data_IF_591391260594
#
_entry.id   IF_591391260594
#
_cell.length_a   1.000
_cell.length_b   1.000
_cell.length_c   1.000
_cell.angle_alpha   90.00
_cell.angle_beta   90.00
_cell.angle_gamma   90.00
#
_symmetry.space_group_name_H-M   'P 1'
#
loop_
_entity.id
_entity.type
_entity.pdbx_description
1 polymer ?
#
# COMPACT_ATOMS: atom_id res chain seq x y z
N UNK A 1 -21.96 14.01 -6.54
CA UNK A 1 -20.59 14.00 -6.44
C UNK A 1 -20.15 13.97 -8.13
N UNK A 2 -19.34 14.81 -8.61
CA UNK A 2 -19.00 14.63 -9.43
C UNK A 2 -18.04 13.12 -9.40
N UNK A 3 -18.67 12.05 -10.60
CA UNK A 3 -17.63 10.90 -10.55
C UNK A 3 -16.06 11.29 -11.04
N UNK A 4 -14.81 11.14 -10.03
CA UNK A 4 -13.56 11.25 -10.71
C UNK A 4 -13.55 10.68 -12.02
N UNK A 5 -12.37 11.48 -12.53
CA UNK A 5 -12.02 10.75 -14.45
C UNK A 5 -11.04 10.46 -14.43
N UNK A 6 -11.00 9.24 -15.07
CA UNK A 6 -9.46 8.70 -15.73
C UNK A 6 -8.31 10.40 -16.47
N UNK A 7 -7.06 10.09 -15.81
CA UNK A 7 -6.33 11.23 -15.93
C UNK A 7 -6.26 12.06 -15.37
N UNK A 8 -7.38 12.38 -14.79
CA UNK A 8 -7.24 13.65 -14.13
C UNK A 8 -6.57 13.26 -12.74
N UNK A 9 -6.11 14.57 -12.74
CA UNK A 9 -4.64 14.64 -11.23
C UNK A 9 -5.71 15.69 -10.24
N UNK A 10 -5.78 14.71 -9.14
CA UNK A 10 -6.24 15.19 -7.58
C UNK A 10 -5.37 15.14 -6.67
N UNK A 11 -5.45 16.51 -6.06
CA UNK A 11 -4.69 16.67 -4.87
C UNK A 11 -5.21 15.83 -3.08
N UNK A 12 -4.80 14.95 -2.81
CA UNK A 12 -5.18 14.63 -1.02
C UNK A 12 -4.07 14.05 -0.21
N UNK A 13 -4.62 13.49 0.58
CA UNK A 13 -4.12 12.69 1.62
C UNK A 13 -4.21 11.58 1.84
N UNK A 14 -2.96 11.09 1.78
CA UNK A 14 -2.81 9.32 2.15
C UNK A 14 -3.29 9.34 3.88
N UNK A 15 -4.32 8.35 3.85
CA UNK A 15 -4.98 8.21 5.19
C UNK A 15 -4.88 6.65 5.46
N UNK A 16 -3.96 5.81 5.21
CA UNK A 16 -4.31 4.82 5.39
C UNK A 16 -3.84 3.33 4.17
N UNK A 17 -4.01 2.40 4.70
CA UNK A 17 -3.50 1.32 3.21
C UNK A 17 -4.60 0.36 3.35
N UNK A 18 -4.86 -0.42 2.25
CA UNK A 18 -5.62 -1.60 1.83
C UNK A 18 -5.01 -2.56 2.74
N UNK A 19 -5.93 -4.03 2.60
CA UNK A 19 -5.36 -5.23 2.59
C UNK A 19 -3.96 -5.72 1.73
N UNK A 20 -3.80 -5.21 1.16
CA UNK A 20 -2.66 -5.34 0.36
C UNK A 20 -1.36 -4.84 0.09
N UNK A 21 -1.80 -3.45 0.66
CA UNK A 21 -0.47 -2.37 1.10
C UNK A 21 -0.40 -1.50 0.31
N UNK A 22 -2.16 -1.29 -0.23
CA UNK A 22 -1.50 0.26 -1.20
C UNK A 22 -2.45 1.40 -0.42
N UNK A 23 -1.63 2.62 -0.57
CA UNK A 23 -2.22 3.48 -0.01
C UNK A 23 -3.34 3.89 -0.75
N UNK A 24 -4.19 4.37 0.48
CA UNK A 24 -5.79 4.87 0.08
C UNK A 24 -6.01 6.22 0.57
N UNK A 25 -6.33 7.03 -0.66
CA UNK A 25 -6.52 8.34 0.10
C UNK A 25 -8.06 8.27 -0.80
N UNK A 26 -8.95 9.73 -0.10
CA UNK A 26 -9.91 10.24 -0.50
C UNK A 26 -10.18 11.29 -1.19
N UNK A 27 -11.16 11.19 -2.62
CA UNK A 27 -11.72 12.64 -2.99
C UNK A 27 -12.91 12.42 -3.29
N UNK A 28 -13.50 13.57 -2.99
CA UNK A 28 -15.05 14.10 -2.98
C UNK A 28 -15.75 12.18 -2.39
N UNK A 29 -15.20 11.87 -1.45
CA UNK A 29 -16.09 10.85 -1.31
C UNK A 29 -15.30 9.43 -1.91
N UNK A 30 -14.97 9.55 -2.84
CA UNK A 30 -14.13 8.28 -3.53
C UNK A 30 -13.05 7.96 -3.00
N UNK A 31 -13.12 6.71 -2.91
CA UNK A 31 -12.08 5.81 -2.44
C UNK A 31 -11.00 5.61 -3.39
N UNK A 32 -9.62 6.58 -3.35
CA UNK A 32 -8.83 6.00 -4.44
C UNK A 32 -7.71 4.96 -3.80
N UNK A 33 -7.29 4.18 -4.61
CA UNK A 33 -5.98 3.12 -4.04
C UNK A 33 -4.87 3.59 -4.97
N UNK A 34 -3.80 3.74 -3.62
CA UNK A 34 -2.85 4.48 -4.76
C UNK A 34 -1.33 3.71 -4.21
N UNK A 35 -0.40 2.83 -5.34
CA UNK A 35 0.63 2.15 -5.09
C UNK A 35 1.90 3.03 -4.56
N UNK A 36 2.54 2.50 -3.64
CA UNK A 36 4.01 2.93 -3.26
C UNK A 36 3.34 4.32 -2.12
N UNK A 37 2.23 4.54 -1.78
CA UNK A 37 1.98 5.72 -0.85
C UNK A 37 1.95 5.49 0.20
N UNK A 38 2.39 6.55 1.19
CA UNK A 38 2.41 6.65 2.49
C UNK A 38 1.39 7.51 3.34
N UNK A 39 1.00 6.54 4.77
CA UNK A 39 0.23 7.41 5.17
C UNK A 39 0.59 8.80 5.49
N UNK A 40 -0.15 9.76 6.05
CA UNK A 40 0.01 11.12 6.19
C UNK A 40 0.60 11.89 4.88
N UNK A 41 1.31 11.43 3.58
CA UNK A 41 1.62 12.15 2.65
C UNK A 41 0.25 13.14 1.79
N UNK A 42 0.72 14.33 1.69
CA UNK A 42 -0.15 14.96 0.84
C UNK A 42 0.20 15.32 -0.50
N UNK A 43 -0.02 14.55 -1.66
CA UNK A 43 0.51 14.06 -3.12
C UNK A 43 -0.93 14.14 -3.96
N UNK A 44 -0.33 14.79 -5.05
CA UNK A 44 -1.65 14.78 -6.86
C UNK A 44 -1.35 13.47 -6.99
N UNK A 45 -2.34 13.19 -7.21
CA UNK A 45 -2.65 11.47 -7.77
C UNK A 45 -3.36 12.02 -8.63
N UNK A 46 -3.25 10.81 -10.07
CA UNK A 46 -3.34 10.84 -11.32
C UNK A 46 -4.43 9.75 -11.12
N UNK A 47 -5.34 9.89 -11.36
CA UNK A 47 -6.83 8.37 -11.52
C UNK A 47 -6.26 7.60 -12.72
N UNK A 48 -5.78 6.49 -12.71
CA UNK A 48 -5.39 5.46 -13.52
C UNK A 48 -6.61 4.46 -14.15
N UNK A 49 -7.58 4.20 -13.01
CA UNK A 49 -8.88 3.55 -13.27
C UNK A 49 -9.97 4.08 -12.31
N UNK A 50 -11.21 4.19 -13.13
CA UNK A 50 -12.42 4.45 -12.21
C UNK A 50 -13.25 2.80 -11.84
N UNK A 51 -13.59 2.64 -11.28
CA UNK A 51 -14.38 1.36 -10.41
C UNK A 51 -15.37 1.73 -10.26
N UNK A 52 -16.68 0.60 -9.86
CA UNK A 52 -17.58 1.28 -9.42
C UNK A 52 -18.18 1.43 -8.51
N UNK A 53 -17.21 1.27 -7.44
CA UNK A 53 -17.12 1.64 -5.72
C UNK A 53 -15.71 2.31 -5.42
N UNK A 54 -14.64 2.43 -6.05
CA UNK A 54 -13.43 2.85 -6.09
C UNK A 54 -12.85 2.99 -7.15
N UNK A 55 -11.39 4.05 -7.16
CA UNK A 55 -10.50 4.23 -8.02
C UNK A 55 -9.02 3.96 -7.83
N UNK A 56 -8.24 3.97 -9.14
CA UNK A 56 -6.73 3.44 -8.96
C UNK A 56 -6.45 4.62 -9.25
N UNK A 57 -5.14 5.13 -8.67
CA UNK A 57 -4.51 6.06 -8.82
C UNK A 57 -2.48 5.98 -9.10
N UNK A 58 -2.29 7.05 -9.48
CA UNK A 58 -0.50 6.74 -9.15
C UNK A 58 -0.24 8.12 -8.53
N UNK A 59 0.78 8.19 -8.02
CA UNK A 59 1.45 9.77 -6.97
C UNK A 59 1.90 10.14 -8.49
N UNK A 60 1.76 11.55 -8.74
CA UNK A 60 2.15 12.64 -9.58
C UNK A 60 3.27 13.11 -8.98
N UNK A 61 2.90 13.90 -7.59
CA UNK A 61 4.08 14.57 -6.56
C UNK A 61 3.41 14.22 -5.68
N UNK A 62 4.37 14.49 -4.64
CA UNK A 62 4.33 14.29 -2.97
C UNK A 62 4.79 15.90 -2.93
N UNK A 63 3.83 16.59 -2.34
CA UNK A 63 3.64 18.19 -1.90
C UNK A 63 4.60 17.87 -0.61
N UNK A 64 4.03 16.91 0.66
CA UNK A 64 4.36 16.55 1.67
C UNK A 64 4.68 14.76 1.72
N UNK A 65 6.14 15.41 2.08
CA UNK A 65 6.34 13.60 2.45
C UNK A 65 6.34 13.00 3.87
N UNK A 66 5.81 11.78 4.20
CA UNK A 66 5.61 11.10 5.25
C UNK A 66 7.27 10.70 6.11
N UNK A 67 7.22 10.85 7.53
CA UNK A 67 8.41 10.76 7.78
C UNK A 67 9.04 9.27 7.89
N UNK A 68 7.71 8.17 7.69
CA UNK A 68 8.12 7.05 7.32
C UNK A 68 7.94 6.65 6.10
N UNK A 69 8.39 7.82 5.29
CA UNK A 69 8.84 7.07 4.21
C UNK A 69 10.71 6.94 3.80
N UNK A 70 10.90 5.74 2.83
CA UNK A 70 11.88 4.97 3.02
C UNK A 70 12.36 4.64 1.54
N UNK A 71 13.17 5.25 1.07
CA UNK A 71 14.14 5.17 -0.13
C UNK A 71 14.07 3.53 -0.73
N UNK A 72 13.30 2.54 -1.30
CA UNK A 72 13.94 1.28 -1.13
C UNK A 72 15.21 1.12 -1.84
N UNK A 73 16.04 0.03 -0.87
CA UNK A 73 17.51 -0.13 -1.41
C UNK A 73 17.50 -1.37 -2.53
N UNK A 74 16.19 -2.04 -3.01
CA UNK A 74 16.12 -2.92 -3.89
C UNK A 74 15.88 -2.26 -5.16
N UNK A 75 17.09 -2.76 -6.60
CA UNK A 75 16.82 -1.79 -7.35
C UNK A 75 15.44 -2.44 -8.34
N UNK A 76 14.84 -3.51 -8.07
CA UNK A 76 13.81 -3.91 -8.61
C UNK A 76 12.17 -3.35 -8.37
N UNK A 77 12.40 -2.52 -6.94
CA UNK A 77 11.25 -2.12 -6.38
C UNK A 77 10.45 -0.43 -7.46
N UNK A 78 9.21 -0.96 -7.33
CA UNK A 78 8.27 -0.11 -8.13
C UNK A 78 8.20 -0.94 -9.48
N UNK A 79 8.46 -2.28 -9.81
CA UNK A 79 8.82 -2.66 -11.00
C UNK A 79 8.28 -4.36 -10.60
N UNK A 80 8.76 -5.08 -9.45
CA UNK A 80 8.51 -6.62 -8.66
C UNK A 80 7.26 -6.32 -7.94
N UNK A 81 6.63 -6.94 -8.30
CA UNK A 81 4.94 -7.11 -7.07
C UNK A 81 5.82 -8.27 -5.89
N UNK A 82 6.79 -8.14 -5.77
CA UNK A 82 7.24 -8.92 -4.09
C UNK A 82 7.20 -8.69 -2.66
N UNK A 83 6.98 -7.01 -3.18
CA UNK A 83 7.19 -6.51 -2.09
C UNK A 83 6.10 -5.45 -2.29
N UNK A 84 4.75 -5.36 -0.56
CA UNK A 84 4.34 -4.17 -0.62
C UNK A 84 4.60 -3.47 0.18
N UNK A 85 5.54 -4.00 1.43
CA UNK A 85 5.63 -2.38 2.33
C UNK A 85 7.42 -1.65 2.22
N UNK A 86 8.44 -2.24 1.08
CA UNK A 86 9.71 -1.78 0.75
C UNK A 86 10.10 -0.51 0.97
N UNK A 87 9.02 0.32 0.39
CA UNK A 87 8.57 2.19 0.95
C UNK A 87 8.77 2.51 2.09
N UNK A 88 8.05 1.49 3.09
CA UNK A 88 7.49 1.96 4.47
C UNK A 88 9.42 1.94 4.99
N UNK A 89 9.25 2.86 6.46
CA UNK A 89 9.82 2.43 7.97
C UNK A 89 9.49 0.87 8.33
N UNK A 90 9.80 0.59 9.10
CA UNK A 90 9.64 -0.60 10.22
C UNK A 90 8.65 -0.26 11.01
N UNK A 91 8.74 0.68 11.72
CA UNK A 91 7.75 1.22 12.67
C UNK A 91 6.44 1.35 12.23
N UNK A 92 6.02 1.66 10.78
CA UNK A 92 4.96 2.07 10.11
C UNK A 92 4.68 0.81 9.51
N UNK A 93 5.38 0.14 8.44
CA UNK A 93 4.70 -1.55 8.75
C UNK A 93 4.14 -2.22 9.69
N UNK A 94 4.71 -2.31 10.71
CA UNK A 94 4.46 -2.61 11.71
C UNK A 94 2.52 -2.37 12.21
N UNK A 95 3.07 -0.45 12.05
CA UNK A 95 1.25 -0.19 12.20
C UNK A 95 0.27 -0.75 11.50
N UNK A 96 0.47 -0.35 10.21
CA UNK A 96 -0.08 -1.02 8.86
C UNK A 96 -0.65 -2.45 9.10
N UNK A 97 0.09 -3.25 9.60
CA UNK A 97 0.06 -4.57 9.77
C UNK A 97 -0.99 -5.05 11.14
N UNK A 98 -0.94 -4.03 11.99
CA UNK A 98 -1.37 -4.31 13.36
C UNK A 98 -2.87 -3.51 13.14
N UNK A 99 -3.14 -2.70 11.86
CA UNK A 99 -4.48 -1.74 11.89
C UNK A 99 -5.25 -2.79 10.73
N UNK A 100 -4.75 -3.73 10.10
CA UNK A 100 -5.19 -4.83 9.30
C UNK A 100 -5.39 -5.34 9.85
N UNK A 101 -5.21 -6.06 11.14
CA UNK A 101 -5.93 -7.13 11.54
C UNK A 101 -7.05 -6.73 12.62
N UNK A 102 -7.02 -5.04 13.11
CA UNK A 102 -7.90 -4.26 13.77
C UNK A 102 -9.05 -4.42 12.96
N UNK A 103 -9.00 -3.95 11.80
CA UNK A 103 -9.99 -3.43 10.86
C UNK A 103 -10.82 -4.73 10.53
N UNK A 104 -10.05 -5.79 10.48
CA UNK A 104 -10.44 -7.03 10.01
C UNK A 104 -11.41 -7.68 11.17
N UNK A 105 -11.21 -7.39 12.56
CA UNK A 105 -12.01 -7.86 13.87
C UNK A 105 -13.22 -7.24 13.94
N UNK A 106 -12.87 -5.36 13.56
CA UNK A 106 -13.88 -5.08 13.55
C UNK A 106 -14.74 -4.72 12.87
N UNK A 107 -14.81 -4.78 11.25
CA UNK A 107 -15.62 -4.24 10.27
C UNK A 107 -15.79 -5.36 9.32
N UNK A 108 -15.00 -6.94 9.20
CA UNK A 108 -15.59 -7.96 9.22
C UNK A 108 -16.12 -9.04 9.87
N UNK A 109 -14.92 -8.90 11.25
CA UNK A 109 -15.54 -9.66 12.00
C UNK A 109 -16.82 -9.08 13.47
N UNK A 110 -17.30 -8.22 13.35
CA UNK A 110 -18.18 -7.09 13.91
C UNK A 110 -17.84 -7.42 15.35
N UNK A 111 -16.06 -7.77 15.80
CA UNK A 111 -16.02 -7.96 17.05
C UNK A 111 -15.40 -6.47 17.83
N UNK A 112 -15.77 -6.01 19.10
CA UNK A 112 -15.60 -5.19 19.71
C UNK A 112 -14.04 -5.81 20.66
N UNK A 113 -13.04 -5.81 19.79
CA UNK A 113 -11.92 -6.06 20.55
C UNK A 113 -10.93 -5.27 19.88
N UNK A 114 -9.66 -5.04 20.82
CA UNK A 114 -8.57 -4.20 20.90
C UNK A 114 -7.19 -4.69 19.90
N UNK A 115 -6.57 -4.57 19.29
CA UNK A 115 -4.99 -5.19 19.27
C UNK A 115 -4.49 -4.62 20.21
N UNK A 116 -4.09 -4.55 20.98
CA UNK A 116 -3.53 -4.35 21.65
C UNK A 116 -1.52 -4.33 21.26
N UNK A 117 -1.10 -4.63 20.94
CA UNK A 117 0.31 -4.75 20.37
C UNK A 117 0.43 -5.96 19.02
N UNK A 118 1.47 -5.11 18.31
CA UNK A 118 2.29 -6.59 17.61
C UNK A 118 3.62 -6.85 17.83
N UNK A 119 4.18 -7.66 17.62
CA UNK A 119 5.73 -8.17 18.18
C UNK A 119 6.15 -8.43 16.87
N UNK A 120 6.84 -7.20 16.57
CA UNK A 120 7.90 -6.98 15.82
C UNK A 120 8.96 -7.69 15.34
N UNK A 121 9.75 -8.57 14.33
CA UNK A 121 11.01 -9.32 13.97
C UNK A 121 11.74 -8.59 15.01
N UNK A 122 13.06 -8.63 15.89
CA UNK A 122 14.29 -8.42 16.06
C UNK A 122 15.25 -7.81 14.45
N UNK A 123 15.43 -8.94 13.60
CA UNK A 123 15.53 -8.53 12.34
C UNK A 123 14.61 -8.92 11.91
N UNK A 124 14.09 -7.67 10.78
CA UNK A 124 13.15 -7.74 9.98
C UNK A 124 13.48 -8.27 8.34
N UNK A 125 14.90 -8.57 7.85
CA UNK A 125 15.73 -8.82 7.13
C UNK A 125 16.35 -9.89 7.00
N UNK A 126 16.50 -11.02 6.19
CA UNK A 126 17.13 -11.91 5.71
C UNK A 126 16.34 -13.32 7.20
N UNK A 127 15.07 -13.24 6.80
CA UNK A 127 14.05 -14.17 7.83
C UNK A 127 13.53 -15.52 7.07
N UNK A 128 13.42 -15.00 5.62
CA UNK A 128 12.44 -15.96 4.57
C UNK A 128 13.30 -17.37 4.58
N UNK A 129 13.40 -18.13 4.99
CA UNK A 129 13.56 -19.55 4.89
C UNK A 129 12.95 -20.00 4.01
N UNK A 130 12.29 -20.36 3.34
CA UNK A 130 11.32 -21.09 2.20
C UNK A 130 10.87 -19.84 0.98
N UNK A 131 11.10 -20.17 -0.24
CA UNK A 131 10.58 -19.17 -1.20
C UNK A 131 9.89 -19.85 -2.37
N UNK A 132 8.72 -19.53 -2.62
CA UNK A 132 8.18 -20.38 -4.09
C UNK A 132 8.00 -19.00 -4.99
N UNK A 133 8.71 -19.84 -6.33
CA UNK A 133 8.91 -18.62 -7.84
C UNK A 133 7.80 -19.62 -8.60
N UNK A 134 7.11 -18.54 -8.90
CA UNK A 134 6.50 -19.05 -10.93
C UNK A 134 7.61 -19.46 -11.47
N UNK A 135 7.22 -20.50 -12.65
CA UNK A 135 8.21 -20.50 -13.54
C UNK A 135 7.01 -20.07 -14.87
N UNK A 136 7.78 -19.05 -15.72
CA UNK A 136 7.48 -18.94 -17.28
C UNK A 136 7.26 -19.88 -17.83
N UNK A 137 6.94 -19.75 -18.82
CA UNK A 137 6.79 -21.15 -19.98
C UNK A 137 8.13 -21.35 -21.00
N UNK A 138 8.66 -20.24 -21.04
CA UNK A 138 10.02 -19.77 -21.59
C UNK A 138 11.26 -20.02 -20.35
N UNK A 139 10.75 -21.00 -19.04
CA UNK A 139 11.87 -21.02 -18.39
C UNK A 139 12.32 -20.25 -17.31
N UNK A 140 11.93 -18.64 -17.64
CA UNK A 140 12.00 -17.94 -16.28
C UNK A 140 11.33 -18.64 -15.01
N UNK A 141 12.42 -17.83 -14.13
CA UNK A 141 11.67 -18.06 -12.68
C UNK A 141 12.20 -16.67 -11.70
N UNK A 142 10.88 -16.28 -11.16
CA UNK A 142 10.87 -14.76 -10.81
C UNK A 142 9.64 -14.46 -10.02
N UNK A 143 9.21 -13.01 -9.69
CA UNK A 143 7.80 -12.88 -9.17
C UNK A 143 7.32 -11.73 -10.62
N UNK A 144 5.82 -11.90 -10.27
CA UNK A 144 5.31 -11.12 -11.57
C UNK A 144 5.86 -9.89 -10.99
N UNK A 145 5.56 -8.80 -12.22
CA UNK A 145 5.93 -7.86 -12.45
C UNK A 145 4.63 -6.81 -11.66
N UNK A 146 4.54 -6.14 -10.76
CA UNK A 146 3.50 -5.23 -10.12
C UNK A 146 2.37 -4.22 -11.08
#
# INVERSE_FOLDING_TARGET
MEPLEKGKIYRAVIDGYSSEGLGIARVDGAVVFVPHAVRGEDADIRITKVMKTSCAGEIVKIHTPSPDRMEPDCPYAGRCGGCAYRHLTYPEELRAKRQRVQDALTRIGGLDLQVEKILGAKNPEHYRNKSQYPVGADGSIGFFQA
#
